data_IF_323173870063
#
_entry.id   IF_323173870063
#
_cell.length_a   1.000
_cell.length_b   1.000
_cell.length_c   1.000
_cell.angle_alpha   90.00
_cell.angle_beta   90.00
_cell.angle_gamma   90.00
#
_symmetry.space_group_name_H-M   'P 1'
#
loop_
_entity.id
_entity.type
_entity.pdbx_description
1 polymer ?
#
# COMPACT_ATOMS: atom_id res chain seq x y z
N UNK A 1 4.95 -12.41 -4.74
CA UNK A 1 5.46 -12.32 -5.89
C UNK A 1 6.02 -10.57 -5.84
N UNK A 2 7.53 -10.32 -6.37
CA UNK A 2 7.84 -9.39 -6.20
C UNK A 2 8.04 -8.73 -8.00
N UNK A 3 8.04 -7.75 -8.20
CA UNK A 3 7.92 -7.71 -9.73
C UNK A 3 9.43 -6.77 -9.96
N UNK A 4 10.44 -6.89 -11.15
CA UNK A 4 11.69 -6.56 -11.06
C UNK A 4 11.16 -5.00 -11.65
N UNK A 5 12.05 -3.93 -11.13
CA UNK A 5 12.10 -2.56 -10.93
C UNK A 5 13.88 -2.21 -11.55
N UNK A 6 13.50 -1.67 -12.26
CA UNK A 6 15.03 -0.90 -12.97
C UNK A 6 15.16 0.67 -12.20
N UNK A 7 16.24 1.18 -12.15
CA UNK A 7 15.86 2.28 -11.58
C UNK A 7 17.37 3.00 -12.61
N UNK A 8 16.58 4.28 -13.59
CA UNK A 8 17.83 4.60 -14.26
C UNK A 8 18.03 6.00 -13.81
N UNK A 9 19.24 6.75 -13.63
CA UNK A 9 19.53 8.05 -13.58
C UNK A 9 20.75 8.34 -13.04
N UNK A 10 21.41 9.26 -14.17
CA UNK A 10 23.07 9.44 -14.02
C UNK A 10 23.58 10.18 -12.91
N UNK A 11 22.83 10.58 -12.01
CA UNK A 11 23.53 11.29 -10.31
C UNK A 11 23.37 10.16 -9.94
N UNK A 12 24.64 9.13 -8.93
CA UNK A 12 24.83 8.36 -8.63
C UNK A 12 24.12 8.32 -7.76
N UNK A 13 24.31 9.76 -6.43
CA UNK A 13 23.34 9.70 -5.20
C UNK A 13 22.32 9.69 -5.16
N UNK A 14 21.82 10.22 -6.36
CA UNK A 14 19.69 9.75 -6.44
C UNK A 14 20.03 8.71 -7.15
N UNK A 15 20.04 8.00 -7.73
CA UNK A 15 20.05 6.41 -7.99
C UNK A 15 20.23 5.34 -7.15
N UNK A 16 21.65 5.37 -6.23
CA UNK A 16 21.40 4.78 -4.99
C UNK A 16 20.44 5.37 -3.91
N UNK A 17 20.17 6.56 -3.82
CA UNK A 17 19.33 7.03 -2.71
C UNK A 17 17.58 6.06 -2.96
N UNK A 18 17.23 6.27 -4.50
CA UNK A 18 16.37 5.77 -4.99
C UNK A 18 15.90 4.69 -4.60
N UNK A 19 17.28 3.43 -4.57
CA UNK A 19 17.36 2.12 -4.46
C UNK A 19 17.20 1.25 -3.53
N UNK A 20 17.91 2.45 -2.67
CA UNK A 20 17.69 1.76 -1.07
C UNK A 20 17.30 2.74 0.03
N UNK A 21 16.38 3.82 -0.15
CA UNK A 21 15.91 4.56 0.96
C UNK A 21 14.30 3.86 0.43
N UNK A 22 14.13 3.92 -0.54
CA UNK A 22 12.70 3.35 -0.48
C UNK A 22 12.49 1.99 -0.30
N UNK A 23 11.74 1.54 0.44
CA UNK A 23 11.00 -0.07 0.96
C UNK A 23 10.63 -0.64 -0.20
N UNK A 24 11.30 -0.90 -1.37
CA UNK A 24 10.46 -1.47 -2.49
C UNK A 24 9.60 -2.50 -2.26
N UNK A 25 10.55 -3.54 -1.72
CA UNK A 25 9.77 -5.04 -1.05
C UNK A 25 8.58 -4.67 -0.63
N UNK A 26 8.05 -4.16 0.20
CA UNK A 26 6.65 -3.29 0.84
C UNK A 26 5.57 -2.68 -0.26
N UNK A 27 6.07 -2.24 -1.64
CA UNK A 27 5.22 -2.08 -2.73
C UNK A 27 5.20 -3.09 -3.40
N UNK A 28 6.02 -4.19 -3.16
CA UNK A 28 5.65 -5.21 -4.17
C UNK A 28 6.89 -5.25 -5.48
N UNK A 29 7.91 -4.41 -4.91
CA UNK A 29 8.87 -4.48 -6.32
C UNK A 29 10.46 -4.93 -5.43
N UNK A 30 11.27 -5.38 -6.17
CA UNK A 30 12.76 -5.73 -6.13
C UNK A 30 13.49 -5.04 -7.22
N UNK A 31 14.12 -4.48 -6.61
CA UNK A 31 15.43 -3.36 -7.28
C UNK A 31 16.71 -4.71 -7.98
N UNK A 32 16.41 -4.51 -9.70
CA UNK A 32 16.63 -5.62 -10.30
C UNK A 32 18.04 -5.38 -10.80
N UNK A 33 18.02 -3.88 -10.76
CA UNK A 33 19.31 -3.37 -11.31
C UNK A 33 19.53 -1.67 -11.12
N UNK A 34 20.29 -0.96 -11.87
CA UNK A 34 20.86 0.35 -11.84
C UNK A 34 21.45 0.83 -12.93
N UNK A 35 20.89 1.71 -13.60
CA UNK A 35 21.81 2.20 -15.01
C UNK A 35 22.10 3.51 -14.88
N UNK A 36 22.98 4.45 -15.23
CA UNK A 36 23.32 5.57 -15.32
C UNK A 36 22.85 6.40 -16.69
N UNK A 37 22.55 5.28 -17.74
CA UNK A 37 21.75 6.36 -19.04
C UNK A 37 20.81 5.18 -19.69
N UNK A 38 20.42 6.13 -20.96
CA UNK A 38 19.52 5.13 -21.45
C UNK A 38 19.76 4.15 -22.37
N UNK A 39 21.08 3.92 -22.84
CA UNK A 39 21.49 3.31 -23.37
C UNK A 39 21.94 1.62 -22.59
N UNK A 40 21.89 1.98 -21.43
CA UNK A 40 22.70 0.73 -20.38
C UNK A 40 21.50 -0.07 -19.64
N UNK A 41 20.20 0.87 -19.69
CA UNK A 41 18.89 0.62 -19.42
C UNK A 41 18.31 -0.58 -20.41
N UNK A 42 18.43 0.04 -21.90
CA UNK A 42 18.31 -0.93 -23.11
C UNK A 42 18.47 -2.15 -22.80
N UNK A 43 20.35 -2.34 -22.68
CA UNK A 43 20.82 -3.39 -22.67
C UNK A 43 20.65 -4.47 -21.71
N UNK A 44 20.43 -3.32 -20.71
CA UNK A 44 19.67 -4.34 -19.28
C UNK A 44 18.47 -4.93 -19.39
N UNK A 45 17.59 -4.08 -19.88
CA UNK A 45 15.88 -4.94 -20.35
C UNK A 45 16.14 -5.90 -21.72
N UNK A 46 16.79 -5.63 -22.32
CA UNK A 46 17.35 -6.91 -23.36
C UNK A 46 17.45 -8.53 -23.01
N UNK A 47 18.57 -8.92 -21.58
CA UNK A 47 18.85 -9.35 -20.88
C UNK A 47 18.29 -9.92 -19.67
N UNK A 48 17.94 -9.19 -18.70
CA UNK A 48 17.04 -9.24 -17.94
C UNK A 48 15.69 -8.84 -17.86
N UNK A 49 15.08 -9.79 -17.08
CA UNK A 49 13.41 -9.29 -16.48
C UNK A 49 13.62 -8.18 -15.90
N UNK A 50 12.67 -7.47 -16.40
CA UNK A 50 12.15 -6.43 -15.75
C UNK A 50 10.73 -5.78 -15.84
N UNK A 51 9.93 -5.73 -14.62
CA UNK A 51 8.80 -5.19 -15.26
C UNK A 51 8.10 -3.58 -15.25
N UNK A 52 9.29 -2.99 -14.50
CA UNK A 52 8.92 -1.71 -14.46
C UNK A 52 10.11 -0.70 -14.44
N UNK A 53 10.22 0.71 -14.65
CA UNK A 53 11.32 1.39 -14.96
C UNK A 53 10.97 2.90 -14.65
N UNK A 54 11.90 3.41 -13.42
CA UNK A 54 11.66 4.30 -12.67
C UNK A 54 13.26 5.38 -13.58
N UNK A 55 13.20 5.99 -14.35
CA UNK A 55 13.86 6.74 -15.30
C UNK A 55 13.71 8.72 -15.00
N UNK A 56 15.18 9.36 -14.88
CA UNK A 56 15.43 10.35 -14.65
C UNK A 56 15.20 10.74 -16.65
N UNK A 57 14.71 11.72 -17.06
CA UNK A 57 15.06 12.21 -17.81
C UNK A 57 15.58 12.65 -19.10
N UNK A 58 16.58 13.38 -18.32
CA UNK A 58 17.89 14.06 -18.98
C UNK A 58 19.36 12.98 -18.50
N UNK A 59 19.84 12.48 -19.16
CA UNK A 59 20.68 11.67 -19.10
C UNK A 59 21.53 11.70 -20.54
N UNK A 60 22.87 11.37 -19.76
CA UNK A 60 24.38 11.55 -21.40
C UNK A 60 23.43 10.34 -22.09
N UNK A 61 24.35 10.35 -23.47
CA UNK A 61 24.04 9.30 -24.46
C UNK A 61 22.75 8.93 -24.83
N UNK A 62 22.11 8.40 -24.00
CA UNK A 62 20.59 8.23 -24.70
C UNK A 62 19.56 8.92 -23.17
N UNK A 63 18.88 9.95 -23.45
CA UNK A 63 17.91 10.47 -22.53
C UNK A 63 16.83 9.11 -22.28
N UNK A 64 15.64 9.53 -21.43
CA UNK A 64 14.70 9.08 -20.69
C UNK A 64 13.70 8.64 -21.81
N UNK A 65 13.48 9.91 -22.42
CA UNK A 65 12.41 9.60 -23.34
C UNK A 65 12.89 9.44 -24.70
N UNK A 66 13.84 8.94 -25.38
CA UNK A 66 14.99 8.35 -25.96
C UNK A 66 14.97 6.82 -25.78
N UNK A 67 14.98 6.47 -24.39
CA UNK A 67 14.81 5.28 -24.32
C UNK A 67 13.43 4.77 -24.05
N UNK A 68 12.28 5.75 -24.00
CA UNK A 68 10.34 5.21 -23.65
C UNK A 68 9.90 4.81 -25.00
N UNK A 69 10.82 5.45 -26.36
CA UNK A 69 10.26 6.00 -27.50
C UNK A 69 11.10 4.50 -28.24
N UNK A 70 12.33 3.54 -28.08
CA UNK A 70 12.76 2.88 -27.95
C UNK A 70 11.66 1.16 -27.39
N UNK A 71 11.60 1.55 -26.38
CA UNK A 71 11.12 0.43 -25.39
C UNK A 71 9.23 0.39 -26.10
N UNK A 72 8.82 1.64 -26.74
CA UNK A 72 7.72 1.48 -27.19
C UNK A 72 7.81 0.90 -28.65
N UNK A 73 8.84 1.41 -29.36
CA UNK A 73 9.18 0.87 -30.93
C UNK A 73 8.82 -0.86 -31.18
N UNK A 74 9.32 -1.47 -29.77
CA UNK A 74 9.79 -3.07 -29.31
C UNK A 74 8.32 -3.64 -29.08
N UNK A 75 7.26 -3.29 -28.78
CA UNK A 75 6.37 -3.79 -28.70
C UNK A 75 6.20 -3.53 -27.20
N UNK A 76 7.08 -3.22 -25.86
CA UNK A 76 8.00 -3.40 -24.73
C UNK A 76 6.40 -3.66 -23.93
N UNK A 77 6.07 -4.46 -22.85
CA UNK A 77 5.23 -4.29 -21.62
C UNK A 77 5.72 -3.47 -20.53
N UNK A 78 6.66 -3.22 -20.39
CA UNK A 78 7.66 -2.65 -19.30
C UNK A 78 7.17 -1.14 -18.98
N UNK A 79 6.53 -0.87 -17.93
CA UNK A 79 5.30 0.01 -16.95
C UNK A 79 6.87 1.06 -17.16
N UNK A 80 6.66 1.80 -17.47
CA UNK A 80 8.15 3.13 -17.61
C UNK A 80 7.23 4.47 -17.09
N UNK A 81 8.00 4.84 -15.70
CA UNK A 81 7.97 6.09 -15.26
C UNK A 81 8.79 7.00 -14.99
N UNK A 82 7.94 8.54 -15.50
CA UNK A 82 9.77 9.54 -15.30
C UNK A 82 10.03 10.41 -14.33
N UNK A 83 11.10 10.28 -13.91
CA UNK A 83 12.04 11.17 -13.04
C UNK A 83 11.69 12.56 -13.67
N UNK A 84 11.04 13.85 -12.95
CA UNK A 84 11.47 14.56 -13.89
C UNK A 84 11.59 16.18 -13.09
N UNK A 85 12.52 17.19 -13.34
CA UNK A 85 12.46 18.38 -12.84
C UNK A 85 11.65 19.18 -13.22
N UNK A 86 11.22 20.61 -12.14
CA UNK A 86 10.15 21.26 -12.39
C UNK A 86 10.46 22.25 -13.87
N UNK A 87 11.57 22.32 -14.18
CA UNK A 87 11.75 23.05 -15.56
C UNK A 87 11.46 22.04 -17.13
N UNK A 88 11.10 20.72 -16.96
CA UNK A 88 10.67 19.88 -17.94
C UNK A 88 9.67 19.99 -18.17
N UNK A 89 8.37 20.62 -18.23
CA UNK A 89 7.05 20.46 -18.39
C UNK A 89 6.61 20.36 -20.06
N UNK A 90 7.74 20.36 -20.80
CA UNK A 90 7.82 20.77 -22.21
C UNK A 90 7.81 19.18 -22.61
N UNK A 91 8.76 18.35 -21.58
CA UNK A 91 8.87 16.99 -21.98
C UNK A 91 7.96 15.93 -21.30
N UNK A 92 6.97 16.53 -20.39
CA UNK A 92 5.75 15.54 -19.52
C UNK A 92 4.91 15.57 -20.72
N UNK A 93 4.48 16.64 -21.60
CA UNK A 93 3.68 16.36 -22.97
C UNK A 93 4.19 15.22 -23.69
N UNK A 94 5.26 15.14 -24.02
CA UNK A 94 6.30 14.55 -24.75
C UNK A 94 5.61 13.11 -24.31
N UNK A 95 6.48 12.60 -22.67
CA UNK A 95 6.29 11.41 -22.46
C UNK A 95 4.88 10.59 -22.26
N UNK A 96 3.64 11.28 -22.75
CA UNK A 96 2.62 11.17 -22.25
C UNK A 96 2.50 10.53 -23.67
N UNK A 97 2.63 11.02 -24.57
CA UNK A 97 2.58 10.65 -26.31
C UNK A 97 3.08 9.07 -26.37
N UNK A 98 4.66 8.97 -25.29
CA UNK A 98 5.35 7.58 -25.64
C UNK A 98 4.29 6.39 -24.39
N UNK A 99 3.49 7.15 -24.41
CA UNK A 99 2.56 6.06 -22.92
C UNK A 99 3.02 5.47 -21.52
N UNK A 100 3.86 6.84 -21.31
CA UNK A 100 4.71 6.10 -20.10
C UNK A 100 3.75 6.35 -18.93
N UNK A 101 3.73 5.85 -17.86
CA UNK A 101 3.09 5.03 -17.47
C UNK A 101 2.01 6.44 -16.23
N UNK A 102 2.70 6.51 -15.99
CA UNK A 102 3.14 8.46 -15.17
C UNK A 102 4.33 9.03 -14.87
N UNK A 103 4.52 10.29 -14.14
CA UNK A 103 5.88 11.07 -13.90
C UNK A 103 5.59 11.52 -12.69
N UNK A 104 6.79 11.65 -11.56
CA UNK A 104 7.27 12.18 -10.35
C UNK A 104 8.22 13.51 -10.56
N UNK A 105 7.51 14.55 -10.17
CA UNK A 105 8.24 15.51 -10.03
C UNK A 105 9.58 15.41 -8.82
N UNK A 106 10.53 15.83 -9.19
CA UNK A 106 12.13 15.75 -8.15
C UNK A 106 11.68 17.08 -7.51
N UNK A 107 11.94 17.61 -6.08
CA UNK A 107 12.34 16.61 -5.29
C UNK A 107 10.58 15.84 -5.15
N UNK A 108 10.90 14.12 -4.84
CA UNK A 108 9.78 13.46 -4.92
C UNK A 108 9.82 12.95 -3.49
N UNK A 109 8.60 13.10 -2.55
CA UNK A 109 8.81 12.70 -1.67
C UNK A 109 7.88 10.93 -1.52
N UNK A 110 8.94 10.47 -0.42
CA UNK A 110 8.31 8.90 -0.48
C UNK A 110 7.17 7.96 -0.80
N UNK A 111 6.25 9.25 -0.24
CA UNK A 111 4.79 8.53 -0.36
C UNK A 111 4.23 8.82 -1.53
N UNK A 112 4.56 9.93 -2.85
CA UNK A 112 4.19 9.90 -3.75
C UNK A 112 4.66 8.67 -5.04
N UNK A 113 6.13 8.32 -4.83
CA UNK A 113 6.77 7.47 -5.25
C UNK A 113 5.69 5.78 -5.24
N UNK A 114 5.47 5.94 -3.57
CA UNK A 114 4.97 4.28 -2.98
C UNK A 114 3.34 4.60 -3.69
N UNK A 115 3.10 5.42 -3.87
CA UNK A 115 1.77 5.67 -3.99
C UNK A 115 1.68 5.00 -5.99
N UNK A 116 2.51 6.02 -6.78
CA UNK A 116 2.52 5.47 -8.10
C UNK A 116 2.64 3.77 -8.46
N UNK A 117 3.84 3.47 -7.62
CA UNK A 117 4.50 2.02 -7.88
C UNK A 117 3.48 1.23 -7.11
N UNK A 118 2.72 1.63 -6.16
CA UNK A 118 1.43 0.96 -5.57
C UNK A 118 0.36 0.44 -7.13
N UNK A 119 -0.14 1.66 -7.69
CA UNK A 119 -0.72 1.83 -8.90
C UNK A 119 -0.48 0.28 -10.29
N UNK A 120 1.06 0.58 -10.47
CA UNK A 120 1.73 -0.11 -11.25
C UNK A 120 1.88 -1.89 -10.51
N UNK A 121 1.71 -2.11 -9.67
CA UNK A 121 1.46 -3.58 -8.99
C UNK A 121 0.73 -4.29 -9.31
N UNK A 122 -0.71 -3.06 -9.08
CA UNK A 122 -2.28 -3.64 -9.32
C UNK A 122 -2.17 -3.68 -10.57
N UNK A 123 -1.66 -2.80 -11.69
CA UNK A 123 -1.92 -3.43 -12.87
C UNK A 123 -1.14 -4.50 -13.47
N UNK A 124 -0.02 -4.70 -13.20
CA UNK A 124 1.07 -6.28 -13.30
C UNK A 124 0.37 -7.26 -12.55
N UNK A 125 -0.50 -7.22 -11.56
CA UNK A 125 -1.02 -8.26 -10.69
C UNK A 125 -2.36 -8.83 -11.85
N UNK A 126 -2.81 -7.65 -12.52
CA UNK A 126 -4.01 -8.16 -13.51
C UNK A 126 -3.48 -8.66 -14.85
N UNK A 127 -2.09 -7.66 -15.37
CA UNK A 127 -2.17 -8.66 -16.38
C UNK A 127 -1.45 -9.87 -16.56
N UNK A 128 -0.77 -10.10 -14.81
CA UNK A 128 0.17 -11.62 -14.91
C UNK A 128 -1.20 -12.81 -14.21
N UNK A 129 -2.36 -12.18 -14.20
CA UNK A 129 -3.07 -13.31 -13.90
C UNK A 129 -3.04 -13.82 -12.60
N UNK A 130 -2.09 -13.21 -11.40
CA UNK A 130 -1.77 -13.12 -10.05
C UNK A 130 -2.98 -13.16 -9.28
N UNK A 131 -4.15 -12.32 -9.74
CA UNK A 131 -4.83 -11.74 -8.89
C UNK A 131 -6.53 -12.75 -8.93
N UNK A 132 -6.50 -13.43 -8.89
CA UNK A 132 -7.68 -14.09 -8.99
C UNK A 132 -9.09 -13.15 -7.85
N UNK A 133 -8.81 -12.19 -7.17
CA UNK A 133 -9.76 -11.43 -7.07
C UNK A 133 -10.17 -9.74 -7.98
N UNK A 134 -8.43 -9.55 -8.67
CA UNK A 134 -9.03 -8.46 -9.59
C UNK A 134 -9.97 -8.31 -10.54
N UNK A 135 -10.86 -9.66 -10.56
CA UNK A 135 -12.00 -9.55 -11.43
C UNK A 135 -12.86 -8.81 -10.67
N UNK A 136 -13.09 -9.02 -8.72
CA UNK A 136 -13.86 -8.66 -7.96
C UNK A 136 -13.96 -6.93 -8.46
N UNK A 137 -15.29 -6.61 -8.03
CA UNK A 137 -15.50 -5.33 -7.99
C UNK A 137 -15.06 -4.50 -6.54
N UNK A 138 -14.68 -3.06 -6.37
CA UNK A 138 -13.82 -2.84 -5.27
C UNK A 138 -15.00 -3.10 -3.76
N UNK A 139 -16.03 -3.05 -4.10
CA UNK A 139 -16.51 -3.38 -3.31
C UNK A 139 -16.34 -4.49 -2.44
N UNK A 140 -16.25 -5.75 -3.07
CA UNK A 140 -16.40 -6.87 -3.17
C UNK A 140 -14.97 -7.14 -2.32
N UNK A 141 -13.80 -6.61 -2.84
CA UNK A 141 -12.21 -6.89 -1.83
C UNK A 141 -12.92 -6.22 -0.87
N UNK A 142 -13.36 -5.09 -0.15
CA UNK A 142 -13.48 -4.39 0.88
C UNK A 142 -14.38 -5.49 1.78
N UNK A 143 -15.15 -6.18 1.18
CA UNK A 143 -16.38 -7.26 2.16
C UNK A 143 -15.20 -8.50 2.45
N UNK A 144 -14.30 -8.49 1.89
CA UNK A 144 -13.24 -9.68 1.89
C UNK A 144 -12.55 -9.26 3.06
N UNK A 145 -11.95 -8.35 2.59
CA UNK A 145 -11.25 -7.58 3.82
C UNK A 145 -11.84 -7.29 5.39
N UNK A 146 -12.82 -7.00 5.31
CA UNK A 146 -13.66 -6.93 6.38
C UNK A 146 -13.94 -8.44 6.82
N UNK A 147 -14.55 -9.75 5.85
CA UNK A 147 -14.61 -10.91 6.49
C UNK A 147 -13.31 -11.16 7.20
N UNK A 148 -11.95 -11.10 6.77
CA UNK A 148 -10.96 -11.72 7.06
C UNK A 148 -10.94 -11.15 8.24
N UNK A 149 -10.70 -9.74 9.09
CA UNK A 149 -10.82 -9.29 9.92
C UNK A 149 -11.41 -9.59 11.34
N UNK A 150 -12.99 -9.88 10.80
CA UNK A 150 -13.60 -10.55 11.67
C UNK A 150 -13.00 -11.61 12.23
N UNK A 151 -12.73 -12.77 10.72
CA UNK A 151 -11.90 -14.38 11.32
C UNK A 151 -10.75 -14.50 11.79
N UNK A 152 -10.23 -13.42 11.52
CA UNK A 152 -9.00 -13.38 12.24
C UNK A 152 -8.46 -11.93 12.79
N UNK A 153 -9.37 -11.80 14.14
CA UNK A 153 -9.27 -10.32 14.70
C UNK A 153 -8.31 -9.85 16.00
N UNK A 154 -7.71 -11.37 16.66
CA UNK A 154 -6.79 -11.11 17.69
C UNK A 154 -5.07 -10.71 16.67
N UNK A 155 -5.00 -11.83 15.95
CA UNK A 155 -3.74 -11.48 14.97
C UNK A 155 -3.55 -10.83 13.45
N UNK A 156 -4.74 -10.20 12.90
CA UNK A 156 -5.22 -9.72 11.92
C UNK A 156 -3.73 -8.35 11.97
N UNK A 157 -3.35 -7.99 10.84
CA UNK A 157 -2.24 -7.48 10.19
C UNK A 157 -2.92 -6.68 8.70
N UNK A 158 -2.46 -5.63 8.24
CA UNK A 158 -2.43 -5.23 6.72
C UNK A 158 -2.03 -6.43 6.06
N UNK A 159 -0.47 -7.03 6.88
CA UNK A 159 0.19 -7.45 5.77
C UNK A 159 -0.41 -8.82 5.52
N UNK A 160 -1.18 -9.35 6.69
CA UNK A 160 -1.59 -10.84 6.99
C UNK A 160 -2.87 -11.08 5.72
N UNK A 161 -3.63 -10.15 5.61
CA UNK A 161 -4.57 -9.42 4.85
C UNK A 161 -4.20 -9.62 3.30
N UNK A 162 -3.28 -8.68 3.00
CA UNK A 162 -2.70 -8.56 2.18
C UNK A 162 -2.40 -9.96 1.26
N UNK A 163 -1.25 -10.40 2.14
CA UNK A 163 -1.22 -12.18 1.36
C UNK A 163 -2.57 -13.09 1.20
N UNK A 164 -3.33 -13.55 2.25
CA UNK A 164 -4.21 -13.85 2.19
C UNK A 164 -5.06 -13.60 1.07
N UNK A 165 -5.18 -12.24 0.25
CA UNK A 165 -5.70 -11.77 -0.64
C UNK A 165 -5.21 -11.62 -2.29
N UNK A 166 -3.80 -11.88 -1.98
CA UNK A 166 -2.93 -11.80 -2.96
C UNK A 166 -2.24 -10.24 -3.30
N UNK A 167 -2.63 -9.52 -2.67
CA UNK A 167 -2.90 -7.85 -3.10
C UNK A 167 -1.82 -7.15 -2.15
N UNK A 168 -1.03 -6.35 -3.07
CA UNK A 168 -0.13 -5.31 -1.98
C UNK A 168 -0.70 -4.46 -1.48
N UNK A 169 -0.12 -4.55 0.68
CA UNK A 169 -0.83 -3.60 1.70
C UNK A 169 -1.28 -2.42 1.00
N UNK A 170 0.29 -1.73 0.55
CA UNK A 170 -0.41 -0.28 0.14
C UNK A 170 -1.32 -0.16 -0.56
N UNK A 171 -1.77 -0.67 -1.81
CA UNK A 171 -2.96 -0.75 -2.26
C UNK A 171 -4.52 -0.88 -1.46
N UNK A 172 -4.35 -1.99 -0.54
CA UNK A 172 -5.23 -2.24 0.32
C UNK A 172 -5.51 -0.90 1.03
N UNK A 173 -4.71 -0.85 2.22
CA UNK A 173 -4.48 0.40 2.97
C UNK A 173 -5.58 1.61 1.97
N UNK A 174 -5.01 2.34 1.09
CA UNK A 174 -5.69 3.16 0.34
C UNK A 174 -7.20 3.16 -0.18
N UNK A 175 -7.12 1.56 -0.61
CA UNK A 175 -8.42 1.19 -1.20
C UNK A 175 -9.20 1.33 -0.18
N UNK A 176 -8.85 0.99 1.13
CA UNK A 176 -10.07 0.80 2.02
C UNK A 176 -10.51 1.86 2.68
N UNK A 177 -9.38 3.00 3.02
CA UNK A 177 -9.17 4.53 3.13
C UNK A 177 -10.53 4.97 2.36
N UNK A 178 -10.20 5.07 0.94
CA UNK A 178 -10.74 5.44 -0.29
C UNK A 178 -12.37 5.08 -0.38
N UNK A 179 -13.06 3.90 0.34
CA UNK A 179 -14.10 3.08 0.23
C UNK A 179 -14.41 3.41 0.91
N UNK A 180 -14.08 3.43 2.91
CA UNK A 180 -14.71 3.17 3.77
C UNK A 180 -14.62 4.63 4.70
N UNK A 181 -14.11 5.72 4.20
CA UNK A 181 -13.80 6.89 4.88
C UNK A 181 -12.94 6.66 6.45
N UNK A 182 -12.17 5.54 6.29
CA UNK A 182 -11.36 4.96 7.94
C UNK A 182 -10.11 4.10 7.56
N UNK A 183 -9.31 4.23 8.08
CA UNK A 183 -7.91 3.68 7.85
C UNK A 183 -8.13 2.17 8.55
N UNK A 184 -7.68 1.62 7.91
CA UNK A 184 -7.58 -0.16 8.16
C UNK A 184 -7.19 -0.21 9.63
N UNK A 185 -6.04 0.18 10.05
CA UNK A 185 -6.21 0.16 11.84
C UNK A 185 -7.30 0.83 12.65
N UNK A 186 -7.62 2.07 12.05
CA UNK A 186 -8.81 2.13 13.02
C UNK A 186 -10.06 1.29 12.50
N UNK A 187 -10.04 0.44 11.79
CA UNK A 187 -11.16 -0.15 11.53
C UNK A 187 -11.09 -1.80 12.43
N UNK A 188 -9.88 -1.97 12.14
CA UNK A 188 -9.46 -3.02 13.36
C UNK A 188 -9.84 -2.67 14.74
N UNK A 189 -9.62 -1.45 15.29
CA UNK A 189 -9.57 -0.99 16.56
C UNK A 189 -11.03 -0.63 16.60
N UNK A 190 -11.99 -0.28 16.24
CA UNK A 190 -13.01 -0.44 16.20
C UNK A 190 -13.62 -2.02 16.07
N UNK A 191 -13.61 -3.00 15.39
CA UNK A 191 -13.90 -4.31 15.34
C UNK A 191 -13.49 -5.03 16.60
N UNK A 192 -12.12 -4.66 17.45
CA UNK A 192 -11.78 -5.38 18.82
C UNK A 192 -12.38 -4.66 20.05
N UNK A 193 -12.75 -3.65 19.36
CA UNK A 193 -13.75 -2.60 21.13
C UNK A 193 -14.67 -3.07 21.34
N UNK A 194 -15.46 -3.16 19.95
CA UNK A 194 -16.72 -3.48 19.78
C UNK A 194 -16.77 -5.09 20.44
N UNK A 195 -15.92 -6.09 19.84
CA UNK A 195 -15.83 -7.52 20.25
C UNK A 195 -15.28 -7.50 21.77
N UNK A 196 -14.88 -6.46 22.41
CA UNK A 196 -14.03 -6.76 23.92
C UNK A 196 -14.96 -6.51 24.77
N UNK A 197 -15.99 -5.08 24.31
CA UNK A 197 -17.35 -4.58 25.11
C UNK A 197 -18.60 -5.81 25.12
N UNK A 198 -18.42 -6.78 23.94
CA UNK A 198 -19.86 -8.11 24.31
C UNK A 198 -18.75 -9.48 25.05
N UNK A 199 -17.65 -9.31 25.12
CA UNK A 199 -17.13 -10.47 25.73
C UNK A 199 -17.14 -9.90 27.47
N UNK A 200 -16.95 -8.36 27.85
CA UNK A 200 -17.06 -8.18 29.23
C UNK A 200 -18.11 -8.31 29.72
N UNK A 201 -19.73 -8.34 29.04
CA UNK A 201 -20.93 -9.26 29.33
C UNK A 201 -21.04 -9.85 29.71
N UNK A 202 -19.98 -11.31 29.41
CA UNK A 202 -19.32 -12.31 30.08
C UNK A 202 -18.78 -12.27 31.29
N UNK A 203 -19.05 -12.77 32.49
CA UNK A 203 -18.36 -12.69 33.76
C UNK A 203 -17.30 -13.90 34.01
N UNK A 204 -17.66 -15.17 32.90
CA UNK A 204 -16.66 -16.23 32.65
C UNK A 204 -15.32 -15.50 32.06
N UNK A 205 -15.32 -14.69 31.77
CA UNK A 205 -14.40 -13.95 31.01
C UNK A 205 -14.08 -13.40 32.06
N UNK A 206 -11.82 -13.31 32.20
CA UNK A 206 -11.31 -11.89 32.68
C UNK A 206 -10.70 -11.36 32.15
N UNK A 207 -10.88 -9.96 32.96
CA UNK A 207 -10.30 -9.07 31.49
C UNK A 207 -9.24 -9.03 30.78
N UNK A 208 -8.12 -9.96 31.71
CA UNK A 208 -6.65 -10.71 30.89
C UNK A 208 -6.80 -11.15 29.77
N UNK A 209 -7.92 -11.92 30.09
CA UNK A 209 -8.42 -13.36 28.93
C UNK A 209 -9.18 -12.14 27.43
N UNK A 210 -10.23 -11.46 27.74
CA UNK A 210 -10.67 -10.94 26.74
C UNK A 210 -9.29 -10.04 25.74
N UNK A 211 -8.16 -9.38 27.13
CA UNK A 211 -7.43 -8.78 26.11
C UNK A 211 -6.13 -9.19 25.09
N UNK A 212 -6.46 -10.68 25.08
CA UNK A 212 -5.40 -11.65 24.40
C UNK A 212 -6.51 -12.05 23.29
N UNK A 213 -7.82 -12.29 23.65
CA UNK A 213 -8.68 -12.86 22.70
C UNK A 213 -8.91 -11.71 21.56
N UNK A 214 -8.46 -10.69 22.17
CA UNK A 214 -9.06 -9.68 20.97
C UNK A 214 -7.68 -8.98 20.40
N UNK A 215 -6.51 -9.84 20.81
CA UNK A 215 -5.25 -9.42 20.11
C UNK A 215 -4.55 -8.48 20.43
N UNK A 216 -4.47 -8.07 22.00
CA UNK A 216 -3.77 -7.11 22.57
C UNK A 216 -2.78 -8.27 23.53
N UNK A 217 -1.14 -7.85 23.09
CA UNK A 217 -0.24 -8.68 24.19
C UNK A 217 0.31 -8.58 25.02
N UNK A 218 -0.40 -6.87 25.98
CA UNK A 218 0.08 -6.18 27.05
C UNK A 218 -1.71 -5.58 27.34
N UNK A 219 -2.58 -6.21 28.61
CA UNK A 219 -3.21 -5.74 29.21
C UNK A 219 -3.59 -4.07 29.22
N UNK A 220 -2.38 -3.66 29.88
CA UNK A 220 -2.71 -1.82 29.83
C UNK A 220 -2.87 -1.46 28.66
N UNK A 221 -2.02 -1.77 27.44
CA UNK A 221 -2.73 -1.38 26.10
C UNK A 221 -3.84 -1.33 25.87
N UNK A 222 -4.33 -2.65 25.90
CA UNK A 222 -5.78 -2.87 26.09
C UNK A 222 -6.64 -1.95 26.96
N UNK A 223 -6.51 -1.86 27.88
CA UNK A 223 -7.42 -1.22 28.70
C UNK A 223 -6.78 0.58 28.76
N UNK A 224 -6.57 1.21 27.91
CA UNK A 224 -5.77 2.30 27.99
C UNK A 224 -6.63 2.84 26.27
N UNK A 225 -6.39 1.76 25.58
CA UNK A 225 -6.98 1.80 24.15
C UNK A 225 -9.11 1.96 24.02
N UNK A 226 -9.85 0.82 24.96
CA UNK A 226 -10.42 0.58 25.58
C UNK A 226 -11.23 1.85 26.70
N UNK A 227 -10.85 2.22 27.40
CA UNK A 227 -11.21 3.74 28.12
C UNK A 227 -10.90 4.85 26.84
N UNK A 228 -9.81 5.10 25.99
CA UNK A 228 -9.80 5.93 24.91
C UNK A 228 -10.60 5.68 23.82
N UNK A 229 -11.83 4.36 24.22
CA UNK A 229 -12.98 4.28 22.66
C UNK A 229 -14.28 4.58 23.49
N UNK A 230 -14.57 3.88 24.60
CA UNK A 230 -15.90 4.18 25.31
C UNK A 230 -15.61 5.48 26.46
N UNK A 231 -14.49 5.70 26.68
CA UNK A 231 -14.92 6.96 27.69
C UNK A 231 -14.61 6.09 29.56
N UNK A 232 -14.71 4.89 29.20
CA UNK A 232 -14.43 4.39 30.69
C UNK A 232 -13.51 2.99 30.77
N UNK A 233 -12.96 2.65 31.50
CA UNK A 233 -12.39 1.58 31.73
C UNK A 233 -12.31 0.14 31.58
N UNK A 234 -12.14 -1.04 30.75
CA UNK A 234 -12.81 -2.12 30.92
C UNK A 234 -13.24 -2.74 32.12
N UNK A 235 -13.00 -2.48 33.24
CA UNK A 235 -13.38 -2.95 34.34
C UNK A 235 -14.68 -2.14 34.93
N UNK A 236 -14.93 -0.63 34.67
CA UNK A 236 -15.76 0.13 34.98
C UNK A 236 -16.77 0.06 33.96
N UNK A 237 -16.71 -0.51 32.43
CA UNK A 237 -17.74 -0.67 31.71
C UNK A 237 -18.47 -2.24 32.18
N UNK A 238 -17.76 -3.40 32.81
CA UNK A 238 -18.29 -4.14 33.40
C UNK A 238 -19.16 -4.52 34.27
N UNK A 239 -19.11 -2.93 35.56
CA UNK A 239 -20.17 -3.17 36.56
C UNK A 239 -21.08 -2.25 36.00
N UNK A 240 -21.14 -1.73 34.65
CA UNK A 240 -22.41 -1.11 34.86
C UNK A 240 -22.01 0.71 34.88
N UNK A 241 -20.99 0.86 34.12
CA UNK A 241 -20.63 2.18 34.16
C UNK A 241 -20.97 3.21 32.90
N UNK A 242 -21.63 2.67 31.85
CA UNK A 242 -22.22 3.21 30.70
C UNK A 242 -23.73 2.38 31.19
N UNK A 243 -24.37 3.55 31.23
CA UNK A 243 -25.74 2.92 30.60
C UNK A 243 -26.11 2.56 28.90
N UNK A 244 -26.83 1.15 29.28
CA UNK A 244 -27.10 0.82 27.98
C UNK A 244 -27.64 1.92 27.49
N UNK A 245 -27.24 2.62 26.13
CA UNK A 245 -27.99 3.52 25.37
C UNK A 245 -27.06 4.12 24.65
N UNK A 246 -25.52 4.35 25.25
CA UNK A 246 -24.78 5.76 24.45
C UNK A 246 -23.32 4.62 23.45
N UNK A 247 -24.12 4.32 22.41
CA UNK A 247 -22.91 3.78 21.55
C UNK A 247 -23.16 5.28 20.49
N UNK A 248 -21.57 5.69 20.56
CA UNK A 248 -21.74 6.46 19.73
C UNK A 248 -22.27 6.76 18.03
N UNK A 249 -23.46 7.56 17.54
CA UNK A 249 -23.93 7.52 16.50
C UNK A 249 -23.70 6.88 15.55
N UNK A 250 -23.95 6.02 14.82
CA UNK A 250 -24.41 5.51 13.37
C UNK A 250 -24.65 7.15 12.73
N UNK A 251 -24.10 7.77 12.53
CA UNK A 251 -24.45 9.07 11.62
C UNK A 251 -23.05 9.04 10.91
N UNK A 252 -23.29 8.02 9.98
CA UNK A 252 -22.71 8.48 8.42
C UNK A 252 -23.17 9.64 7.86
N UNK A 253 -22.13 10.97 7.70
CA UNK A 253 -21.97 11.68 7.18
C UNK A 253 -22.55 11.14 5.41
N UNK A 254 -23.28 12.09 4.35
CA UNK A 254 -23.80 11.44 3.34
C UNK A 254 -22.85 11.63 2.29
#
# INVERSE_FOLDING_TARGET
MNYQLLIVDDEYEIRTGLANYIPWNTIGFTVAGQCQNGKEALDFIASHKVHAVLCDIRMPIMDGLELARELRSQKSSVKFVFLTGYKDFEYIQQALRYRAFDYVLKPSKFEQISEMFGRICHELDREYGVDSLAKKEPADIINTIKKIVKEHLADVTLESVAKKIYMNPFYISKLFKQKTGINFTDYVTDCRMKKAADLLNDYNYRIYDISKIVGYSNPKNFARTFKQYYGVTPSEYRTGGLTKGETPSDETPL
#
